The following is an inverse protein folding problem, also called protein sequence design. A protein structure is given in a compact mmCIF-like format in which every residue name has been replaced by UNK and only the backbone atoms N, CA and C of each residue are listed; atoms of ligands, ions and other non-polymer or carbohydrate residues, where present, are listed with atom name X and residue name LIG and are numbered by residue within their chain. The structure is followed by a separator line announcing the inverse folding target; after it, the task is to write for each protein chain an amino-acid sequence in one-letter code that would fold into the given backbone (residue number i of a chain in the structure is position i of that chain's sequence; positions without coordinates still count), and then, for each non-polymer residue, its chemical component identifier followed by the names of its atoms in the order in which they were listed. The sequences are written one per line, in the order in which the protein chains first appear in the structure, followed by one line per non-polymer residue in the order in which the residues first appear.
data_IF_347778559855
#
_entry.id   IF_347778559855
#
_cell.length_a   1.000
_cell.length_b   1.000
_cell.length_c   1.000
_cell.angle_alpha   90.00
_cell.angle_beta   90.00
_cell.angle_gamma   90.00
#
_symmetry.space_group_name_H-M   'P 1'
#
loop_
_entity.id
_entity.type
_entity.pdbx_description
1 polymer ?
#
# COMPACT_ATOMS: atom_id res chain seq x y z
N UNK A 1 3.57 -30.54 -27.75
CA UNK A 1 2.54 -30.32 -28.42
C UNK A 1 1.63 -29.81 -27.31
N UNK A 2 1.30 -27.70 -27.35
CA UNK A 2 0.23 -26.80 -26.24
C UNK A 2 -0.84 -27.32 -27.21
N UNK A 3 -1.67 -28.17 -26.49
CA UNK A 3 -3.05 -28.53 -26.92
C UNK A 3 -3.42 -26.66 -26.89
N UNK A 4 -4.53 -26.83 -28.28
CA UNK A 4 -5.50 -25.02 -28.12
C UNK A 4 -6.05 -24.97 -26.84
N UNK A 5 -6.94 -26.00 -26.33
CA UNK A 5 -7.11 -25.85 -25.28
C UNK A 5 -6.71 -24.83 -23.72
N UNK A 6 -5.55 -25.36 -23.80
CA UNK A 6 -4.35 -24.98 -22.77
C UNK A 6 -4.30 -23.46 -23.05
N UNK A 7 -4.29 -23.31 -24.19
CA UNK A 7 -3.21 -21.90 -24.52
C UNK A 7 -5.20 -20.65 -24.30
N UNK A 8 -5.98 -21.22 -24.24
CA UNK A 8 -7.50 -20.63 -24.33
C UNK A 8 -7.64 -20.74 -22.71
N UNK A 9 -7.47 -21.27 -21.96
CA UNK A 9 -7.42 -21.40 -20.37
C UNK A 9 -6.29 -20.58 -20.02
N UNK A 10 -4.95 -20.25 -20.39
CA UNK A 10 -3.70 -20.04 -19.49
C UNK A 10 -4.14 -18.28 -19.97
N UNK A 11 -4.69 -17.39 -21.59
CA UNK A 11 -5.38 -16.38 -21.73
C UNK A 11 -5.95 -16.23 -20.88
N UNK A 12 -7.02 -17.02 -20.87
CA UNK A 12 -8.69 -16.35 -20.01
C UNK A 12 -8.03 -15.94 -18.53
N UNK A 13 -7.16 -16.91 -17.76
CA UNK A 13 -6.43 -16.93 -17.05
C UNK A 13 -5.34 -15.30 -16.35
N UNK A 14 -4.89 -14.87 -17.41
CA UNK A 14 -3.63 -14.02 -17.47
C UNK A 14 -4.92 -12.80 -17.80
N UNK A 15 -6.04 -12.90 -18.86
CA UNK A 15 -6.48 -11.80 -18.67
C UNK A 15 -7.88 -11.31 -17.26
N UNK A 16 -8.23 -12.63 -16.91
CA UNK A 16 -8.58 -12.15 -15.53
C UNK A 16 -7.97 -11.62 -13.82
N UNK A 17 -6.83 -12.06 -13.96
CA UNK A 17 -5.69 -11.97 -13.62
C UNK A 17 -5.37 -9.86 -14.15
N UNK A 18 -5.58 -9.89 -15.04
CA UNK A 18 -5.28 -8.56 -15.13
C UNK A 18 -6.24 -7.45 -15.32
N UNK A 19 -7.42 -7.56 -15.38
CA UNK A 19 -8.70 -6.75 -15.25
C UNK A 19 -8.64 -6.59 -13.11
N UNK A 20 -8.20 -7.27 -12.44
CA UNK A 20 -8.19 -6.63 -11.39
C UNK A 20 -7.35 -5.67 -10.35
N UNK A 21 -6.39 -5.70 -11.93
CA UNK A 21 -4.98 -4.54 -11.21
C UNK A 21 -5.27 -3.00 -11.51
N UNK A 22 -6.66 -2.55 -11.89
CA UNK A 22 -6.87 -0.96 -12.08
C UNK A 22 -8.22 -0.32 -11.32
N UNK A 23 -8.22 -1.18 -9.95
CA UNK A 23 -8.58 -0.34 -8.80
C UNK A 23 -7.47 0.73 -8.02
N UNK A 24 -7.83 2.11 -8.50
CA UNK A 24 -7.07 3.59 -7.90
C UNK A 24 -5.68 2.98 -7.11
N UNK A 25 -4.59 3.44 -7.37
CA UNK A 25 -3.47 3.42 -7.07
C UNK A 25 -3.30 3.45 -5.35
N UNK A 26 -3.99 3.45 -4.66
CA UNK A 26 -3.65 2.98 -3.63
C UNK A 26 -4.54 1.44 -2.99
N UNK A 27 -3.88 0.67 -2.80
CA UNK A 27 -4.65 -0.84 -2.62
C UNK A 27 -5.46 -0.53 -1.28
N UNK A 28 -6.44 -1.09 -1.30
CA UNK A 28 -7.24 -0.87 0.32
C UNK A 28 -6.55 -1.36 1.40
N UNK A 29 -6.05 -0.86 2.11
CA UNK A 29 -4.38 -1.06 2.79
C UNK A 29 -5.08 -1.92 4.28
N UNK A 30 -6.69 -2.23 4.00
CA UNK A 30 -7.47 -3.26 5.01
C UNK A 30 -8.60 -3.42 4.01
N UNK A 31 -8.66 -4.52 4.28
CA UNK A 31 -10.43 -4.75 3.83
C UNK A 31 -11.45 -4.37 4.94
N UNK A 32 -12.61 -3.82 4.27
CA UNK A 32 -13.70 -3.37 4.88
C UNK A 32 -14.16 -3.94 6.27
N UNK A 33 -13.71 -5.27 6.29
CA UNK A 33 -14.49 -6.53 7.40
C UNK A 33 -13.09 -5.48 8.84
N UNK A 34 -11.84 -5.54 8.29
CA UNK A 34 -10.65 -5.68 8.85
C UNK A 34 -10.62 -3.87 9.30
N UNK A 35 -11.03 -3.18 8.56
CA UNK A 35 -11.23 -1.36 8.82
C UNK A 35 -12.25 -1.33 9.83
N UNK A 36 -13.52 -2.39 10.10
CA UNK A 36 -14.56 -1.80 10.78
C UNK A 36 -13.94 -2.81 12.29
N UNK A 37 -13.05 -3.73 12.24
CA UNK A 37 -12.55 -4.52 13.50
C UNK A 37 -11.10 -4.06 13.85
N UNK A 38 -10.54 -2.87 13.40
CA UNK A 38 -9.06 -3.00 13.73
C UNK A 38 -9.24 -1.43 13.10
N UNK A 39 -9.75 -0.28 13.18
CA UNK A 39 -9.98 1.24 12.32
C UNK A 39 -8.39 1.82 12.71
N UNK A 40 -7.93 2.22 13.80
CA UNK A 40 -6.43 2.35 13.93
C UNK A 40 -5.40 1.99 13.44
N UNK A 41 -5.49 0.24 13.44
CA UNK A 41 -4.57 -0.42 12.73
C UNK A 41 -4.35 0.01 11.75
N UNK A 42 -5.73 -0.31 10.52
CA UNK A 42 -6.10 0.37 9.12
C UNK A 42 -5.62 1.51 9.18
N UNK A 43 -5.79 2.79 9.54
CA UNK A 43 -5.38 4.02 9.85
C UNK A 43 -3.94 3.94 9.71
N UNK A 44 -2.85 3.68 10.24
CA UNK A 44 -1.70 3.39 10.46
C UNK A 44 -0.96 3.01 9.52
N UNK A 45 -1.60 1.56 8.46
CA UNK A 45 -1.40 1.19 7.72
C UNK A 45 -1.57 2.41 5.95
N UNK A 46 -2.84 2.86 6.09
CA UNK A 46 -2.73 4.10 5.52
C UNK A 46 -1.43 5.00 5.29
N UNK A 47 -1.37 5.49 6.47
CA UNK A 47 -0.27 6.62 6.43
C UNK A 47 1.01 6.29 5.99
N UNK A 48 1.58 4.48 6.23
CA UNK A 48 2.93 4.09 6.11
C UNK A 48 3.01 3.90 5.14
N UNK A 49 1.69 3.29 3.80
CA UNK A 49 1.82 3.38 2.81
C UNK A 49 1.85 4.61 1.57
N UNK A 50 1.12 5.28 1.91
CA UNK A 50 0.68 6.90 1.85
C UNK A 50 2.27 7.15 1.42
N UNK A 51 2.67 7.56 2.41
CA UNK A 51 4.39 8.47 3.00
C UNK A 51 5.13 7.59 1.67
N UNK A 52 5.11 5.67 2.12
CA UNK A 52 6.24 4.98 1.38
C UNK A 52 5.83 5.06 0.11
N UNK A 53 4.92 5.85 -0.78
CA UNK A 53 4.88 5.72 -1.97
C UNK A 53 5.24 7.01 -2.52
N UNK A 54 4.73 7.95 -1.90
CA UNK A 54 5.31 9.45 -2.11
C UNK A 54 6.54 9.49 -2.08
N UNK A 55 7.45 9.40 -0.82
CA UNK A 55 8.48 9.09 -0.85
C UNK A 55 9.73 8.36 -1.59
N UNK A 56 9.38 6.91 -1.77
CA UNK A 56 9.79 6.46 -3.06
C UNK A 56 10.04 7.14 -4.22
N UNK A 57 8.80 7.91 -4.39
CA UNK A 57 8.17 8.68 -5.92
C UNK A 57 9.50 10.08 -5.53
N UNK A 58 9.53 10.62 -4.40
CA UNK A 58 10.25 11.92 -4.63
C UNK A 58 11.89 11.68 -4.56
N UNK A 59 12.21 10.17 -3.92
CA UNK A 59 13.79 9.88 -3.94
C UNK A 59 14.06 9.48 -5.21
N UNK A 60 13.14 8.92 -6.27
CA UNK A 60 13.10 8.32 -7.35
C UNK A 60 13.93 6.45 -6.61
N UNK A 61 14.00 5.84 -5.57
CA UNK A 61 14.49 4.61 -5.04
C UNK A 61 13.84 4.41 -3.37
N UNK A 62 14.13 3.65 -2.93
CA UNK A 62 13.53 3.24 -1.75
C UNK A 62 14.24 3.84 -0.55
N UNK A 63 13.78 5.02 0.42
CA UNK A 63 14.30 5.66 1.12
C UNK A 63 15.37 4.99 2.09
N UNK A 64 16.26 5.67 2.42
CA UNK A 64 17.92 4.67 2.23
C UNK A 64 18.68 3.67 2.30
N UNK A 65 18.48 3.49 0.72
CA UNK A 65 19.38 3.20 0.29
C UNK A 65 20.66 4.00 -0.67
N UNK A 66 20.80 5.44 0.14
CA UNK A 66 21.91 6.25 -0.57
C UNK A 66 22.16 6.98 1.01
N UNK A 67 21.32 7.11 2.00
CA UNK A 67 21.38 8.27 3.23
C UNK A 67 20.54 7.59 4.81
N UNK A 68 21.14 7.25 5.46
CA UNK A 68 20.25 7.16 6.75
C UNK A 68 18.96 8.48 7.10
N UNK A 69 19.58 9.60 6.77
CA UNK A 69 18.96 10.72 6.35
C UNK A 69 17.62 11.06 5.31
N UNK A 70 17.47 10.10 4.72
CA UNK A 70 16.67 9.61 3.44
C UNK A 70 14.88 7.96 4.54
N UNK A 71 15.70 7.71 5.27
CA UNK A 71 14.31 6.54 6.18
C UNK A 71 13.93 7.18 7.44
N UNK A 72 15.00 8.34 8.08
CA UNK A 72 15.09 9.03 8.99
C UNK A 72 13.51 10.09 8.85
N UNK A 73 14.05 10.33 7.32
CA UNK A 73 12.96 12.08 6.56
C UNK A 73 11.68 10.79 6.23
N UNK A 74 11.40 9.89 5.66
CA UNK A 74 10.13 9.28 5.76
C UNK A 74 9.59 8.23 6.59
N UNK A 75 10.18 8.39 7.75
CA UNK A 75 10.03 8.20 9.37
C UNK A 75 8.96 8.66 9.91
N UNK A 76 9.91 10.26 9.97
CA UNK A 76 9.17 11.58 10.58
C UNK A 76 7.96 11.60 9.46
N UNK A 77 7.93 11.57 8.48
CA UNK A 77 6.65 11.95 8.14
C UNK A 77 5.40 10.89 8.17
N UNK A 78 5.57 9.58 8.30
CA UNK A 78 4.96 8.39 8.75
C UNK A 78 4.62 8.64 10.31
N UNK A 79 5.41 9.11 11.19
CA UNK A 79 5.01 9.97 12.57
C UNK A 79 3.97 11.28 12.64
N UNK A 80 4.64 11.96 11.84
CA UNK A 80 3.53 12.96 11.45
C UNK A 80 1.85 12.72 11.05
N UNK A 81 1.60 11.76 10.18
CA UNK A 81 0.42 11.36 9.61
C UNK A 81 -0.39 10.86 10.40
N UNK A 82 0.43 9.65 11.36
CA UNK A 82 -0.61 8.98 12.57
C UNK A 82 -1.20 10.19 13.35
N UNK A 83 -0.09 11.03 13.70
CA UNK A 83 -0.65 12.48 14.30
C UNK A 83 -2.05 12.76 14.37
N UNK A 84 -1.78 13.44 12.79
CA UNK A 84 -2.74 13.71 12.20
C UNK A 84 -4.14 13.25 11.86
N UNK A 85 -4.06 12.20 10.98
CA UNK A 85 -4.74 11.34 10.58
C UNK A 85 -5.32 10.30 11.44
N UNK A 86 -4.81 9.84 12.24
CA UNK A 86 -5.30 8.25 13.24
C UNK A 86 -5.39 9.31 14.58
N UNK A 87 -4.83 10.22 14.96
CA UNK A 87 -5.63 10.38 16.68
C UNK A 87 -7.03 10.11 17.03
N UNK A 88 -8.21 10.60 16.29
CA UNK A 88 -9.35 10.34 16.76
C UNK A 88 -9.72 9.17 16.32
N UNK A 89 -8.88 8.34 16.17
CA UNK A 89 -9.77 6.76 15.80
C UNK A 89 -8.34 5.98 15.99
N UNK A 90 -7.36 6.02 16.71
CA UNK A 90 -6.47 5.97 17.53
C UNK A 90 -6.69 6.21 19.00
N UNK A 91 -7.85 5.41 19.88
CA UNK A 91 -7.72 6.21 21.38
C UNK A 91 -5.85 6.00 21.88
N UNK A 92 -5.60 7.19 22.63
CA UNK A 92 -4.29 7.26 23.15
C UNK A 92 -3.89 6.46 23.80
N UNK A 93 -2.84 5.39 23.81
CA UNK A 93 -2.45 4.13 24.33
C UNK A 93 -1.89 5.18 25.48
#
# INVERSE_FOLDING_TARGET
MISFSKLVLVFGLLFALALHANAALMPSMCSVQEEEAAPCVCCKKGCWFGIAEMTTNYFGHMPGERSDAESRFALAMMSQCFKLECSEVCSSL
#
